data_IF_185465111684
#
_entry.id   IF_185465111684
#
_cell.length_a   1.000
_cell.length_b   1.000
_cell.length_c   1.000
_cell.angle_alpha   90.00
_cell.angle_beta   90.00
_cell.angle_gamma   90.00
#
_symmetry.space_group_name_H-M   'P 1'
#
loop_
_entity.id
_entity.type
_entity.pdbx_description
1 polymer ?
#
# COMPACT_ATOMS: atom_id res chain seq x y z
N UNK A 1 23.35 -14.16 -4.60
CA UNK A 1 22.83 -14.04 -3.41
C UNK A 1 21.96 -14.07 -3.02
N UNK A 2 20.94 -15.01 -2.65
CA UNK A 2 19.30 -15.75 -2.57
C UNK A 2 19.23 -14.30 -1.30
N UNK A 3 18.31 -12.96 -1.22
CA UNK A 3 17.53 -12.26 -0.37
C UNK A 3 17.16 -12.96 0.58
N UNK A 4 17.50 -12.21 2.24
CA UNK A 4 17.42 -12.79 3.24
C UNK A 4 16.21 -13.10 3.42
N UNK A 5 15.29 -12.26 2.90
CA UNK A 5 13.79 -12.42 3.49
C UNK A 5 12.90 -13.99 2.59
N UNK A 6 13.36 -14.95 1.58
CA UNK A 6 13.35 -16.27 1.29
C UNK A 6 13.26 -17.40 2.64
N UNK A 7 14.20 -16.73 4.04
CA UNK A 7 13.79 -17.52 4.35
C UNK A 7 12.63 -17.52 5.66
N UNK A 8 11.97 -18.21 6.59
CA UNK A 8 11.28 -17.73 7.30
C UNK A 8 9.95 -17.24 6.88
N UNK A 9 8.66 -17.43 7.88
CA UNK A 9 7.60 -16.89 7.52
C UNK A 9 7.65 -15.72 7.81
N UNK A 10 6.37 -15.00 7.15
CA UNK A 10 6.23 -13.45 8.01
C UNK A 10 5.33 -14.35 9.00
N UNK A 11 5.34 -13.74 10.79
CA UNK A 11 4.80 -13.58 11.27
C UNK A 11 4.17 -12.74 12.06
N UNK A 12 2.46 -12.32 12.06
CA UNK A 12 1.88 -10.74 12.71
C UNK A 12 1.83 -11.10 14.42
N UNK A 13 1.99 -9.99 14.37
CA UNK A 13 2.23 -9.62 16.24
C UNK A 13 0.63 -8.36 16.30
N UNK A 14 -0.42 -8.91 17.01
CA UNK A 14 -1.49 -8.20 17.60
C UNK A 14 -0.87 -7.35 18.62
N UNK A 15 -0.78 -5.44 18.09
CA UNK A 15 -0.55 -4.87 19.07
C UNK A 15 -1.81 -4.14 19.02
N UNK A 16 -2.62 -4.07 20.90
CA UNK A 16 -3.93 -3.28 20.79
C UNK A 16 -3.96 -2.88 22.33
N UNK A 17 -4.42 -1.87 22.03
CA UNK A 17 -4.83 -1.01 23.50
C UNK A 17 -4.93 0.51 23.08
N UNK A 18 -4.85 1.21 24.12
CA UNK A 18 -5.50 2.45 24.19
C UNK A 18 -4.52 3.72 24.01
N UNK A 19 -4.59 4.83 23.01
CA UNK A 19 -4.02 5.97 22.84
C UNK A 19 -4.74 7.13 23.04
N UNK A 20 -5.00 7.91 23.78
CA UNK A 20 -5.85 9.30 24.05
C UNK A 20 -7.31 8.80 24.08
N UNK A 21 -7.77 9.46 22.98
CA UNK A 21 -9.08 9.12 22.72
C UNK A 21 -9.77 7.66 22.07
N UNK A 22 -8.64 7.35 21.77
CA UNK A 22 -8.62 5.86 20.66
C UNK A 22 -8.16 4.68 21.02
N UNK A 23 -9.06 3.62 20.88
CA UNK A 23 -8.79 1.99 20.91
C UNK A 23 -8.23 1.74 19.26
N UNK A 24 -7.08 0.66 19.28
CA UNK A 24 -6.31 0.08 18.77
C UNK A 24 -6.27 -1.28 18.38
N UNK A 25 -6.15 -1.96 17.21
CA UNK A 25 -5.91 -2.86 17.00
C UNK A 25 -5.11 -2.98 15.57
N UNK A 26 -4.03 -3.28 15.59
CA UNK A 26 -2.67 -3.56 14.23
C UNK A 26 -2.02 -4.85 14.37
N UNK A 27 -2.01 -5.67 13.36
CA UNK A 27 -1.56 -6.63 13.26
C UNK A 27 0.49 -6.19 12.61
N UNK A 28 0.99 -6.17 13.19
CA UNK A 28 2.45 -5.83 13.00
C UNK A 28 3.29 -6.74 12.70
N UNK A 29 3.72 -6.82 11.29
CA UNK A 29 4.45 -8.47 10.77
C UNK A 29 5.99 -7.96 11.23
N UNK A 30 6.44 -9.23 11.41
CA UNK A 30 7.73 -9.55 11.83
C UNK A 30 8.36 -10.58 10.79
N UNK A 31 9.84 -10.16 10.15
CA UNK A 31 10.36 -11.40 9.63
C UNK A 31 11.81 -11.45 10.18
N UNK A 32 11.95 -12.38 10.75
CA UNK A 32 13.26 -12.59 11.74
C UNK A 32 14.54 -12.42 10.85
N UNK A 33 14.55 -12.84 9.52
CA UNK A 33 15.41 -12.93 8.81
C UNK A 33 15.80 -11.92 7.98
N UNK A 34 14.82 -11.11 8.21
CA UNK A 34 14.94 -9.95 7.51
C UNK A 34 14.86 -8.20 8.25
N UNK A 35 15.07 -7.89 9.30
CA UNK A 35 15.35 -7.43 10.15
C UNK A 35 15.15 -5.34 9.88
N UNK A 36 15.26 -5.27 8.36
CA UNK A 36 14.48 -3.80 7.63
C UNK A 36 13.36 -4.02 7.87
N UNK A 37 12.60 -4.88 7.14
CA UNK A 37 11.30 -5.37 7.22
C UNK A 37 10.49 -5.00 8.04
N UNK A 38 10.80 -5.74 9.38
CA UNK A 38 10.70 -5.82 10.79
C UNK A 38 10.52 -4.07 11.83
N UNK A 39 11.32 -3.79 11.63
CA UNK A 39 12.02 -1.91 11.60
C UNK A 39 11.02 -1.05 10.99
N UNK A 40 10.39 -1.10 9.73
CA UNK A 40 9.95 -0.50 8.91
C UNK A 40 7.97 -0.52 9.76
N UNK A 41 7.62 -1.67 9.48
CA UNK A 41 6.54 -1.85 10.39
C UNK A 41 6.11 -1.60 11.70
N UNK A 42 6.94 -1.84 12.80
CA UNK A 42 7.22 -1.58 13.95
C UNK A 42 6.89 0.27 14.16
N UNK A 43 8.33 0.80 12.87
CA UNK A 43 8.14 2.09 12.84
C UNK A 43 6.68 2.96 12.54
N UNK A 44 5.92 2.45 11.45
CA UNK A 44 4.86 3.06 11.31
C UNK A 44 3.64 2.65 12.64
N UNK A 45 3.61 1.38 13.08
CA UNK A 45 2.71 1.58 14.33
C UNK A 45 2.76 1.96 15.53
N UNK A 46 3.76 2.63 15.63
CA UNK A 46 4.41 3.73 16.57
C UNK A 46 4.08 5.12 16.25
N UNK A 47 4.24 5.33 14.52
CA UNK A 47 3.72 6.49 14.38
C UNK A 47 2.19 6.47 14.43
N UNK A 48 1.86 5.81 14.14
CA UNK A 48 -0.46 5.43 14.20
C UNK A 48 -0.29 5.88 15.40
N UNK A 49 -0.15 4.66 16.51
CA UNK A 49 -0.41 5.15 17.80
C UNK A 49 0.08 6.54 18.32
N UNK A 50 1.14 7.31 18.02
CA UNK A 50 1.76 8.57 18.18
C UNK A 50 0.61 9.83 18.07
N UNK A 51 0.03 9.26 16.44
CA UNK A 51 -1.50 10.02 15.85
C UNK A 51 -2.11 9.99 16.59
N UNK A 52 -2.48 9.03 17.35
CA UNK A 52 -3.58 8.92 17.92
C UNK A 52 -3.86 9.94 19.56
N UNK A 53 -2.87 9.47 20.04
CA UNK A 53 -2.55 10.00 21.05
C UNK A 53 -2.48 11.81 21.20
N UNK A 54 -2.03 12.85 19.99
CA UNK A 54 -2.40 13.73 19.80
C UNK A 54 -3.54 14.19 19.00
N UNK A 55 -4.64 13.13 19.25
CA UNK A 55 -6.33 13.88 18.32
C UNK A 55 -6.53 13.77 19.61
N UNK A 56 -7.09 15.25 19.74
CA UNK A 56 -8.38 15.87 20.35
C UNK A 56 -9.76 15.79 19.77
N UNK A 57 -10.48 15.63 20.76
CA UNK A 57 -12.02 16.07 20.80
C UNK A 57 -13.05 14.83 21.70
N UNK A 58 -14.04 15.05 21.66
CA UNK A 58 -14.97 14.38 22.85
C UNK A 58 -15.31 12.92 21.63
N UNK A 59 -15.27 12.51 20.80
CA UNK A 59 -15.87 11.10 20.44
C UNK A 59 -14.42 9.97 20.90
N UNK A 60 -14.84 8.83 20.83
CA UNK A 60 -13.97 7.77 20.66
C UNK A 60 -13.69 7.87 19.14
N UNK A 61 -12.85 7.16 19.00
CA UNK A 61 -12.02 6.64 17.83
C UNK A 61 -11.39 5.00 18.11
N UNK A 62 -11.66 4.34 17.11
CA UNK A 62 -11.39 2.81 16.77
C UNK A 62 -10.59 3.23 15.40
N UNK A 63 -9.39 2.47 15.81
CA UNK A 63 -8.51 1.91 14.55
C UNK A 63 -7.86 1.04 14.67
N UNK A 64 -8.47 0.18 13.17
CA UNK A 64 -7.71 -1.08 12.92
C UNK A 64 -6.88 -1.20 11.95
N UNK A 65 -5.85 -1.81 11.81
CA UNK A 65 -4.32 -2.18 10.59
C UNK A 65 -4.73 -3.69 10.51
N UNK A 66 -4.62 -4.04 9.77
CA UNK A 66 -4.30 -5.51 9.14
C UNK A 66 -3.62 -5.69 8.03
N UNK A 67 -2.52 -6.32 8.29
CA UNK A 67 -1.40 -6.87 7.39
C UNK A 67 -1.45 -8.08 6.26
N UNK A 68 -1.43 -7.47 4.93
CA UNK A 68 -1.17 -8.55 4.07
C UNK A 68 0.01 -8.33 3.11
N UNK A 69 1.17 -9.63 3.14
CA UNK A 69 2.33 -9.69 2.23
C UNK A 69 1.10 -9.99 1.01
N UNK A 70 1.93 -9.77 -0.07
CA UNK A 70 1.48 -9.50 -1.49
C UNK A 70 2.64 -10.46 -2.45
N UNK A 71 3.83 -10.42 -2.17
CA UNK A 71 4.46 -10.98 -2.75
C UNK A 71 5.88 -11.28 -2.06
N UNK A 72 6.51 -12.20 -2.35
CA UNK A 72 7.82 -12.54 -1.77
C UNK A 72 8.57 -13.43 -2.69
N UNK A 73 9.21 -13.28 -3.26
CA UNK A 73 10.15 -14.03 -4.16
C UNK A 73 11.85 -13.36 -3.90
N UNK A 74 12.92 -14.02 -5.14
CA UNK A 74 13.80 -13.06 -5.50
C UNK A 74 13.91 -11.78 -5.89
N UNK A 75 13.16 -10.98 -6.44
CA UNK A 75 12.73 -10.33 -7.47
C UNK A 75 12.33 -9.08 -6.56
N UNK A 76 11.68 -9.52 -5.05
CA UNK A 76 10.82 -8.53 -4.26
C UNK A 76 10.24 -9.18 -2.70
N UNK A 77 9.91 -8.80 -1.50
CA UNK A 77 9.28 -8.67 -0.50
C UNK A 77 8.48 -7.54 -0.68
N UNK A 78 7.11 -7.73 -0.78
CA UNK A 78 5.91 -6.04 -1.12
C UNK A 78 4.93 -6.92 0.12
N UNK A 79 4.04 -6.04 0.48
CA UNK A 79 3.42 -5.82 1.36
C UNK A 79 2.16 -4.47 2.15
N UNK A 80 1.32 -4.53 2.11
CA UNK A 80 0.82 -3.35 2.90
C UNK A 80 0.00 -3.77 4.38
N UNK A 81 -0.37 -2.72 5.01
CA UNK A 81 -1.56 -2.39 6.18
C UNK A 81 -2.52 -1.51 5.13
N UNK A 82 -4.15 -2.43 5.38
CA UNK A 82 -5.25 -1.26 5.34
C UNK A 82 -5.23 -0.98 6.77
N UNK A 83 -5.99 0.40 6.67
CA UNK A 83 -6.24 1.00 8.11
C UNK A 83 -7.46 1.41 7.91
N UNK A 84 -8.12 0.95 8.66
CA UNK A 84 -9.76 1.50 9.25
C UNK A 84 -9.47 2.49 10.39
N UNK A 85 -10.66 3.48 10.29
CA UNK A 85 -10.58 4.53 11.27
C UNK A 85 -11.72 5.21 11.39
N UNK A 86 -12.39 5.12 12.31
CA UNK A 86 -13.76 5.63 12.50
C UNK A 86 -13.57 6.38 14.09
N UNK A 87 -14.45 7.52 13.62
CA UNK A 87 -14.14 8.94 14.96
C UNK A 87 -15.69 8.93 14.96
N UNK A 88 -16.67 8.25 16.63
CA UNK A 88 -17.83 8.26 17.32
C UNK A 88 -18.54 7.13 15.95
N UNK A 89 -19.51 7.94 15.30
CA UNK A 89 -20.70 7.53 14.93
C UNK A 89 -20.72 7.76 12.96
N UNK A 90 -19.54 8.67 12.84
CA UNK A 90 -19.01 8.80 11.47
C UNK A 90 -18.89 7.22 10.80
N UNK A 91 -18.55 7.55 9.32
CA UNK A 91 -18.32 6.02 8.70
C UNK A 91 -16.38 5.68 8.62
N UNK A 92 -16.51 4.87 8.27
CA UNK A 92 -14.93 3.80 8.22
C UNK A 92 -13.93 5.00 7.33
N UNK A 93 -12.94 5.46 7.92
CA UNK A 93 -12.01 6.02 6.89
C UNK A 93 -10.96 4.71 6.82
N UNK A 94 -10.66 4.90 5.53
CA UNK A 94 -10.14 3.94 4.79
C UNK A 94 -8.63 4.51 4.27
N UNK A 95 -7.21 3.92 4.93
CA UNK A 95 -6.02 4.36 4.09
C UNK A 95 -5.35 3.19 3.69
N UNK A 96 -3.61 3.18 3.50
CA UNK A 96 -3.25 2.08 3.15
C UNK A 96 -1.49 2.45 3.25
N UNK A 97 -0.58 1.83 3.72
CA UNK A 97 0.37 2.16 3.76
C UNK A 97 1.22 0.94 3.43
N UNK A 98 1.94 1.16 1.76
CA UNK A 98 2.42 -0.13 1.31
C UNK A 98 4.40 0.24 2.09
N UNK A 99 5.21 -1.25 1.55
CA UNK A 99 6.32 -1.34 1.63
C UNK A 99 6.95 -2.50 0.30
N UNK A 100 7.43 -2.30 -0.43
CA UNK A 100 7.86 -3.23 -1.46
C UNK A 100 9.77 -3.12 -1.13
N UNK A 101 10.75 -4.02 -0.81
CA UNK A 101 11.93 -4.07 -0.37
C UNK A 101 12.35 -5.07 -1.83
N UNK A 102 13.72 -4.41 -2.13
CA UNK A 102 14.62 -4.92 -3.25
C UNK A 102 15.50 -5.47 -2.69
N UNK A 103 16.16 -6.82 -4.14
CA UNK A 103 17.07 -7.15 -3.19
C UNK A 103 18.75 -6.40 -2.89
N UNK A 104 18.92 -6.35 -1.66
CA UNK A 104 20.48 -5.11 -1.25
C UNK A 104 19.56 -4.01 -0.57
N UNK A 105 18.08 -3.83 -0.55
CA UNK A 105 18.11 -2.76 -0.05
C UNK A 105 17.54 -2.75 1.21
N UNK A 106 18.04 -2.26 2.18
CA UNK A 106 17.80 -2.04 3.89
C UNK A 106 16.39 -0.76 3.75
N UNK A 107 15.54 -0.59 2.81
CA UNK A 107 14.83 0.25 3.15
C UNK A 107 14.00 -0.11 1.96
N UNK A 108 12.19 0.07 2.06
CA UNK A 108 11.22 0.49 1.03
C UNK A 108 11.71 1.19 -0.18
N UNK A 109 11.41 0.76 -1.41
CA UNK A 109 11.58 1.24 -2.45
C UNK A 109 10.59 2.18 -3.26
N UNK A 110 10.54 3.11 -3.66
CA UNK A 110 9.76 3.87 -4.05
C UNK A 110 9.81 3.41 -5.87
N UNK A 111 8.12 3.68 -6.43
CA UNK A 111 7.85 2.95 -7.57
C UNK A 111 8.98 3.46 -8.60
N UNK A 112 9.64 4.35 -8.95
CA UNK A 112 10.74 4.95 -10.13
C UNK A 112 11.52 4.12 -10.26
N UNK A 113 12.21 3.42 -8.77
CA UNK A 113 13.28 2.43 -8.87
C UNK A 113 13.24 1.10 -9.47
N UNK A 114 11.91 0.75 -9.43
CA UNK A 114 12.07 -0.64 -10.66
C UNK A 114 11.88 -0.53 -11.64
N UNK A 115 11.71 0.71 -12.65
CA UNK A 115 12.35 0.69 -14.06
C UNK A 115 13.76 1.54 -14.19
N UNK A 116 13.71 0.79 -15.25
CA UNK A 116 15.00 1.67 -16.15
C UNK A 116 15.46 3.17 -16.24
N UNK A 117 16.39 3.74 -16.28
CA UNK A 117 16.33 5.18 -16.43
C UNK A 117 15.49 5.77 -17.63
N UNK A 118 14.26 6.47 -17.40
CA UNK A 118 13.40 7.17 -18.19
C UNK A 118 12.45 5.97 -18.72
N UNK A 119 12.16 5.23 -18.72
CA UNK A 119 11.46 3.82 -18.50
C UNK A 119 9.77 4.16 -17.93
N UNK A 120 10.12 4.96 -16.61
CA UNK A 120 8.58 5.40 -16.08
C UNK A 120 8.15 5.94 -16.71
N UNK A 121 8.21 6.83 -17.50
CA UNK A 121 7.34 7.78 -18.69
C UNK A 121 6.36 6.77 -19.50
N UNK A 122 6.41 5.13 -19.03
CA UNK A 122 5.26 4.60 -19.84
C UNK A 122 4.75 4.43 -18.78
N UNK A 123 4.70 4.36 -17.39
CA UNK A 123 3.77 3.90 -16.34
C UNK A 123 2.29 5.23 -16.37
N UNK A 124 2.37 6.12 -16.40
CA UNK A 124 1.32 6.73 -16.29
C UNK A 124 0.36 6.39 -17.14
N UNK A 125 0.09 6.36 -18.84
CA UNK A 125 -0.65 6.25 -19.54
C UNK A 125 -0.53 4.49 -19.67
N UNK A 126 -0.59 3.74 -18.87
CA UNK A 126 -0.81 1.82 -18.40
C UNK A 126 -1.68 2.26 -17.33
N UNK A 127 -1.28 3.08 -16.34
CA UNK A 127 -2.53 3.35 -15.33
C UNK A 127 -3.51 3.79 -15.64
N UNK A 128 -3.93 5.03 -16.25
CA UNK A 128 -4.79 5.83 -16.89
C UNK A 128 -5.87 4.95 -17.29
N UNK A 129 -5.52 4.00 -18.00
CA UNK A 129 -6.09 2.68 -18.98
C UNK A 129 -6.79 1.81 -18.33
N UNK A 130 -5.88 1.77 -17.35
CA UNK A 130 -6.31 0.37 -15.92
C UNK A 130 -7.83 1.22 -14.94
N UNK A 131 -7.62 2.25 -14.95
CA UNK A 131 -8.26 3.22 -14.46
C UNK A 131 -9.57 3.54 -14.86
N UNK A 132 -9.55 3.55 -16.02
CA UNK A 132 -11.02 3.78 -17.56
C UNK A 132 -11.58 2.47 -17.54
N UNK A 133 -10.84 1.63 -17.86
CA UNK A 133 -11.47 0.19 -18.08
C UNK A 133 -12.14 -0.01 -16.65
N UNK A 134 -11.39 -0.29 -15.69
CA UNK A 134 -12.49 -0.26 -14.06
C UNK A 134 -13.93 0.07 -14.21
N UNK A 135 -13.83 1.50 -14.25
CA UNK A 135 -15.27 2.40 -14.37
C UNK A 135 -16.23 1.88 -15.62
N UNK A 136 -15.39 1.58 -16.82
CA UNK A 136 -16.32 1.13 -17.93
C UNK A 136 -17.15 -0.30 -17.58
N UNK A 137 -16.20 -0.75 -16.79
CA UNK A 137 -16.46 -2.74 -16.26
C UNK A 137 -17.44 -2.68 -15.31
N UNK A 138 -18.07 -1.26 -14.60
CA UNK A 138 -18.68 -1.25 -13.51
C UNK A 138 -18.16 -1.26 -12.21
N UNK A 139 -16.60 -2.18 -12.30
CA UNK A 139 -15.93 -2.60 -11.29
C UNK A 139 -15.63 -2.01 -10.36
N UNK A 140 -16.25 -0.54 -9.98
CA UNK A 140 -15.41 0.72 -9.26
C UNK A 140 -17.01 1.83 -9.74
N UNK A 141 -17.33 2.00 -8.40
CA UNK A 141 -17.47 3.46 -8.97
C UNK A 141 -16.68 4.81 -8.75
N UNK A 142 -16.15 5.49 -10.24
CA UNK A 142 -15.50 6.07 -10.23
C UNK A 142 -16.08 7.62 -11.00
N UNK A 143 -15.72 8.59 -10.61
CA UNK A 143 -16.10 9.98 -11.40
C UNK A 143 -15.77 9.98 -12.96
N UNK A 144 -16.00 10.85 -13.21
CA UNK A 144 -16.39 11.08 -14.48
C UNK A 144 -14.95 11.26 -15.25
N UNK A 145 -14.14 11.90 -14.41
CA UNK A 145 -12.64 12.63 -14.41
C UNK A 145 -11.71 11.39 -14.33
N UNK A 146 -11.81 10.40 -13.65
CA UNK A 146 -11.30 9.60 -13.01
C UNK A 146 -9.87 9.34 -13.59
N UNK A 147 -9.82 9.14 -14.66
CA UNK A 147 -8.61 9.24 -15.87
C UNK A 147 -7.38 10.50 -15.98
N UNK A 148 -8.51 11.77 -15.60
CA UNK A 148 -7.43 12.87 -15.14
C UNK A 148 -6.74 12.78 -14.08
N UNK A 149 -7.59 12.84 -12.76
CA UNK A 149 -7.06 12.42 -11.61
C UNK A 149 -6.21 11.71 -11.38
N UNK A 150 -6.19 10.02 -11.88
CA UNK A 150 -5.58 8.98 -11.91
C UNK A 150 -3.89 9.79 -12.05
N UNK A 151 -3.62 10.71 -13.04
CA UNK A 151 -2.23 10.95 -13.37
C UNK A 151 -1.89 12.01 -12.79
N UNK A 152 -2.78 12.76 -12.14
CA UNK A 152 -2.57 14.22 -11.27
C UNK A 152 -2.04 13.44 -9.66
N UNK A 153 -2.76 12.21 -9.10
CA UNK A 153 -2.30 11.69 -7.83
C UNK A 153 -1.47 10.63 -7.95
N UNK A 154 -0.92 10.64 -8.92
CA UNK A 154 -0.05 8.91 -8.86
C UNK A 154 1.28 9.36 -8.08
N UNK A 155 1.36 8.77 -7.14
CA UNK A 155 2.03 8.83 -5.82
C UNK A 155 3.27 7.60 -5.82
N UNK A 156 4.80 8.06 -5.72
CA UNK A 156 5.49 7.05 -6.07
C UNK A 156 5.60 6.35 -4.85
N UNK A 157 4.84 6.27 -3.98
CA UNK A 157 4.86 5.13 -2.57
C UNK A 157 3.32 4.61 -2.68
N UNK A 158 2.24 4.74 -3.41
CA UNK A 158 0.82 4.14 -3.82
C UNK A 158 0.88 2.92 -4.33
N UNK A 159 1.89 2.06 -4.14
CA UNK A 159 1.95 0.89 -5.32
C UNK A 159 2.74 -0.39 -3.99
N UNK A 160 2.34 -1.49 -4.38
CA UNK A 160 2.59 -2.63 -4.25
C UNK A 160 3.22 -3.86 -4.99
N UNK A 161 3.66 -4.82 -5.23
CA UNK A 161 3.82 -5.69 -6.03
C UNK A 161 2.88 -6.82 -5.52
N UNK A 162 2.59 -7.87 -6.58
CA UNK A 162 2.17 -9.48 -6.87
C UNK A 162 2.61 -10.42 -7.41
N UNK A 163 2.21 -11.26 -7.27
CA UNK A 163 2.91 -12.22 -8.17
C UNK A 163 2.57 -12.19 -9.56
N UNK A 164 1.58 -11.51 -10.16
CA UNK A 164 1.26 -10.85 -11.51
C UNK A 164 1.30 -9.77 -12.00
N UNK A 165 1.75 -8.89 -11.06
CA UNK A 165 1.90 -7.62 -11.46
C UNK A 165 2.38 -6.47 -10.49
N UNK A 166 2.17 -5.32 -10.88
CA UNK A 166 2.39 -3.51 -9.91
C UNK A 166 0.71 -3.50 -10.08
N UNK A 167 0.41 -2.87 -8.57
CA UNK A 167 -0.89 -2.82 -8.31
C UNK A 167 -0.28 -1.21 -7.80
N UNK A 168 -1.41 -0.24 -8.18
CA UNK A 168 -1.19 1.16 -8.07
C UNK A 168 -2.76 1.29 -7.43
N UNK A 169 -2.39 2.04 -6.23
CA UNK A 169 -4.01 2.33 -5.70
C UNK A 169 -3.78 3.97 -4.82
N UNK A 170 -5.35 4.65 -5.16
CA UNK A 170 -5.54 5.82 -4.69
C UNK A 170 -6.23 5.72 -3.45
N UNK A 171 -5.88 6.92 -2.91
CA UNK A 171 -6.81 6.80 -1.48
C UNK A 171 -8.23 6.89 -2.33
N UNK A 172 -9.31 6.93 -0.45
CA UNK A 172 -10.86 7.50 -0.48
C UNK A 172 -10.75 9.02 -1.39
N UNK A 173 -12.06 8.84 -2.44
CA UNK A 173 -12.57 10.55 -2.71
C UNK A 173 -11.88 11.26 -3.31
N UNK A 174 -10.21 9.92 -4.27
CA UNK A 174 -9.54 10.61 -5.29
C UNK A 174 -10.23 10.42 -6.56
N UNK A 175 -10.48 8.97 -6.54
CA UNK A 175 -11.04 8.78 -8.35
C UNK A 175 -12.31 8.55 -8.16
N UNK A 176 -13.05 8.04 -6.97
CA UNK A 176 -14.62 7.87 -6.97
C UNK A 176 -15.41 8.62 -5.38
N UNK A 177 -16.41 8.19 -4.99
CA UNK A 177 -17.14 8.53 -3.64
C UNK A 177 -16.64 7.25 -3.15
N UNK A 178 -16.96 8.03 -1.20
CA UNK A 178 -16.09 7.47 -0.59
C UNK A 178 -16.45 5.92 -0.18
N UNK A 179 -17.51 5.73 -0.92
CA UNK A 179 -18.05 3.86 -0.79
C UNK A 179 -16.99 2.89 -1.72
N UNK A 180 -16.35 3.83 -2.90
CA UNK A 180 -15.28 3.28 -4.08
C UNK A 180 -14.51 2.51 -2.67
N UNK A 181 -13.97 3.14 -1.89
CA UNK A 181 -12.99 2.27 -1.19
C UNK A 181 -11.65 2.84 -1.77
N UNK A 182 -10.79 2.27 -1.42
CA UNK A 182 -9.48 2.55 -2.34
C UNK A 182 -9.16 1.66 -3.31
N UNK A 183 -9.57 2.64 -4.35
CA UNK A 183 -9.53 2.17 -5.92
C UNK A 183 -8.11 1.61 -6.15
N UNK A 184 -7.97 0.52 -6.82
CA UNK A 184 -6.60 -0.30 -7.11
C UNK A 184 -6.47 -0.30 -8.38
N UNK A 185 -5.72 -0.35 -9.05
CA UNK A 185 -5.55 -0.98 -10.57
C UNK A 185 -3.81 -1.64 -10.61
N UNK A 186 -4.25 -3.01 -11.21
CA UNK A 186 -3.11 -4.25 -11.52
C UNK A 186 -2.94 -3.70 -12.87
N UNK A 187 -1.41 -3.57 -13.13
CA UNK A 187 -0.79 -3.74 -14.08
C UNK A 187 0.16 -4.53 -14.38
N UNK A 188 -0.38 -5.94 -15.57
CA UNK A 188 0.29 -7.49 -15.93
C UNK A 188 1.92 -6.63 -16.15
N UNK A 189 2.79 -7.64 -15.36
CA UNK A 189 4.10 -7.53 -15.63
C UNK A 189 4.56 -7.58 -17.37
N UNK A 190 4.02 -8.19 -18.04
CA UNK A 190 3.89 -8.40 -19.07
C UNK A 190 3.62 -7.41 -20.22
N UNK A 191 2.87 -6.48 -19.38
CA UNK A 191 2.84 -4.56 -20.55
C UNK A 191 3.76 -4.17 -19.56
N UNK A 192 4.87 -4.35 -18.74
CA UNK A 192 5.76 -3.44 -18.49
C UNK A 192 6.95 -4.47 -19.26
N UNK A 193 7.17 -5.49 -19.73
CA UNK A 193 8.17 -5.88 -20.43
C UNK A 193 9.59 -5.11 -20.44
N UNK A 194 10.38 -5.62 -20.86
CA UNK A 194 11.45 -4.60 -21.21
C UNK A 194 11.86 -3.15 -20.76
N UNK A 195 10.44 -2.59 -19.56
CA UNK A 195 11.00 -1.41 -18.60
C UNK A 195 11.44 -1.63 -17.36
N UNK A 196 11.36 -2.90 -16.73
CA UNK A 196 11.44 -3.02 -15.13
C UNK A 196 12.94 -3.44 -15.42
N UNK A 197 13.51 -3.21 -13.97
CA UNK A 197 14.94 -3.47 -13.90
C UNK A 197 15.32 -4.94 -13.16
N UNK A 198 14.19 -5.15 -12.31
CA UNK A 198 14.24 -6.37 -11.70
C UNK A 198 13.51 -7.72 -12.82
N UNK A 199 13.66 -9.11 -12.70
CA UNK A 199 12.92 -10.42 -13.27
C UNK A 199 11.60 -10.31 -12.35
N UNK A 200 10.55 -10.03 -12.46
CA UNK A 200 9.03 -10.22 -11.87
C UNK A 200 8.80 -11.26 -12.72
#
# INVERSE_FOLDING_TARGET
MDPAWKTGDVQTQTWEGRAGPADYRLEVPALGSFPPFERFWREQARRLIRGLRSMGGPWPVELHASFQETRRDDAALSGFWDISRRTGHAGWDLSRVTATFLPGSGSPQPLPVLFYPGRQRRLPPLVQREVLGLRQRGECLLFRDCGARCLRELDPWRYYLTGEGLAVFYPQEVLGPRSAGLPTVLIPFDRMEGQLRFPF
#
